data_IF_869405893058
#
_entry.id   IF_869405893058
#
_cell.length_a   1.000
_cell.length_b   1.000
_cell.length_c   1.000
_cell.angle_alpha   90.00
_cell.angle_beta   90.00
_cell.angle_gamma   90.00
#
_symmetry.space_group_name_H-M   'P 1'
#
loop_
_entity.id
_entity.type
_entity.pdbx_description
1 polymer ?
#
# COMPACT_ATOMS: atom_id res chain seq x y z
N UNK A 1 -3.20 -9.11 13.12
CA UNK A 1 -4.45 -8.50 12.53
C UNK A 1 -4.09 -6.96 11.77
N UNK A 2 -3.58 -7.30 10.58
CA UNK A 2 -3.45 -5.75 9.82
C UNK A 2 -4.52 -6.06 8.97
N UNK A 3 -5.04 -4.11 8.57
CA UNK A 3 -5.93 -3.90 8.00
C UNK A 3 -5.67 -2.63 7.20
N UNK A 4 -5.49 -2.71 5.74
CA UNK A 4 -5.42 -1.65 4.80
C UNK A 4 -6.67 -1.37 4.15
N UNK A 5 -7.24 0.26 4.04
CA UNK A 5 -8.70 0.14 3.78
C UNK A 5 -8.35 1.51 2.93
N UNK A 6 -8.50 1.13 1.23
CA UNK A 6 -8.51 1.82 0.68
C UNK A 6 -7.15 3.18 0.89
N UNK A 7 -5.56 1.96 0.84
CA UNK A 7 -4.32 3.30 1.16
C UNK A 7 -4.01 3.72 -0.13
N UNK A 8 -3.59 4.77 0.10
CA UNK A 8 -3.16 5.91 -0.94
C UNK A 8 -1.84 6.18 -0.31
N UNK A 9 -0.56 6.36 -1.42
CA UNK A 9 0.55 6.67 -1.16
C UNK A 9 1.00 7.81 -2.31
N UNK A 10 0.85 9.10 -2.16
CA UNK A 10 1.72 9.68 -2.77
C UNK A 10 3.13 10.41 -2.60
N UNK A 11 4.15 10.54 -3.39
CA UNK A 11 5.38 11.14 -3.20
C UNK A 11 5.80 12.27 -3.51
N UNK A 12 5.63 14.10 -3.36
CA UNK A 12 5.89 14.64 -3.95
C UNK A 12 7.37 14.75 -4.21
N UNK A 13 7.96 15.08 -5.77
CA UNK A 13 8.96 14.74 -6.45
C UNK A 13 9.33 15.93 -6.95
N UNK A 14 10.39 17.31 -6.44
CA UNK A 14 10.26 18.45 -7.08
C UNK A 14 8.82 19.22 -6.64
N UNK A 15 8.01 19.64 -8.11
CA UNK A 15 6.60 19.99 -7.88
C UNK A 15 6.13 19.49 -8.61
N UNK A 16 6.07 17.84 -8.85
CA UNK A 16 5.17 17.06 -9.15
C UNK A 16 5.21 15.63 -8.28
N UNK A 17 3.80 15.84 -8.33
CA UNK A 17 2.88 14.75 -7.15
C UNK A 17 2.97 13.29 -7.73
N UNK A 18 3.72 12.15 -7.56
CA UNK A 18 4.06 10.80 -8.11
C UNK A 18 2.95 10.10 -7.00
N UNK A 19 1.99 8.96 -7.93
CA UNK A 19 1.27 8.26 -7.02
C UNK A 19 1.51 6.76 -6.82
N UNK A 20 2.70 6.58 -5.78
CA UNK A 20 2.90 5.21 -6.04
C UNK A 20 2.06 4.24 -5.15
N UNK A 21 1.22 4.70 -4.58
CA UNK A 21 -0.17 3.71 -3.94
C UNK A 21 -1.57 4.00 -4.33
N UNK A 22 -2.23 3.64 -4.77
CA UNK A 22 -3.49 3.90 -5.21
C UNK A 22 -4.68 2.54 -4.77
N UNK A 23 -5.14 2.96 -3.99
CA UNK A 23 -6.34 2.14 -3.47
C UNK A 23 -6.25 0.74 -2.92
N UNK A 24 -5.10 0.43 -2.13
CA UNK A 24 -4.72 -0.84 -1.58
C UNK A 24 -5.54 -1.54 0.05
N UNK A 25 -6.05 -2.37 -0.86
CA UNK A 25 -7.10 -3.14 0.24
C UNK A 25 -6.06 -4.15 0.96
N UNK A 26 -5.94 -4.43 1.75
CA UNK A 26 -5.61 -5.67 2.35
C UNK A 26 -5.67 -6.10 3.69
N UNK A 27 -6.27 -7.33 3.91
CA UNK A 27 -6.20 -7.71 5.09
C UNK A 27 -5.22 -8.99 5.26
N UNK A 28 -4.32 -8.80 6.99
CA UNK A 28 -3.31 -9.64 7.17
C UNK A 28 -3.78 -10.75 8.52
N UNK A 29 -4.43 -11.80 9.02
CA UNK A 29 -4.68 -12.13 9.98
C UNK A 29 -3.90 -12.29 10.70
N UNK A 30 -3.98 -13.06 12.28
CA UNK A 30 -2.68 -13.24 13.26
C UNK A 30 -2.08 -14.33 12.60
N UNK A 31 -0.68 -14.62 12.31
CA UNK A 31 -0.39 -15.61 12.31
C UNK A 31 0.00 -16.14 11.02
N UNK A 32 -0.77 -15.06 10.21
CA UNK A 32 -0.54 -15.29 8.38
C UNK A 32 0.70 -14.56 7.72
N UNK A 33 1.11 -15.79 7.31
CA UNK A 33 2.49 -14.95 6.54
C UNK A 33 2.17 -14.45 4.91
N UNK A 34 2.74 -13.57 4.85
CA UNK A 34 2.06 -12.65 3.45
C UNK A 34 3.28 -11.95 2.70
N UNK A 35 3.51 -12.34 1.81
CA UNK A 35 4.30 -11.83 0.66
C UNK A 35 4.31 -10.39 -0.58
N UNK A 36 4.50 -9.28 -0.26
CA UNK A 36 4.26 -8.45 -1.72
C UNK A 36 4.94 -8.93 -3.00
N UNK A 37 4.55 -8.70 -3.89
CA UNK A 37 5.94 -8.59 -5.38
C UNK A 37 5.19 -7.78 -6.27
N UNK A 38 6.49 -6.91 -6.63
CA UNK A 38 6.20 -6.17 -7.97
C UNK A 38 6.85 -6.38 -8.90
N UNK A 39 6.93 -6.16 -9.99
CA UNK A 39 8.11 -6.45 -11.20
C UNK A 39 8.25 -5.09 -11.93
#
# INVERSE_FOLDING_TARGET
MIVCDNLVKIYQIAEHDVVALQGLDLVVKTGELMGLVGV
#
